data_IF_211368108235
#
_entry.id   IF_211368108235
#
_cell.length_a   1.000
_cell.length_b   1.000
_cell.length_c   1.000
_cell.angle_alpha   90.00
_cell.angle_beta   90.00
_cell.angle_gamma   90.00
#
_symmetry.space_group_name_H-M   'P 1'
#
loop_
_entity.id
_entity.type
_entity.pdbx_description
1 polymer ?
#
# COMPACT_ATOMS: atom_id res chain seq x y z
N UNK A 1 57.51 12.75 74.04
CA UNK A 1 56.41 11.64 73.16
C UNK A 1 55.69 12.33 72.42
N UNK A 2 55.58 13.17 71.40
CA UNK A 2 54.61 13.34 70.57
C UNK A 2 54.44 13.14 69.07
N UNK A 3 53.62 12.19 68.88
CA UNK A 3 53.24 12.15 67.49
C UNK A 3 53.60 12.85 66.94
N UNK A 4 54.20 13.16 65.49
CA UNK A 4 54.31 13.84 64.41
C UNK A 4 53.32 13.63 63.37
N UNK A 5 52.48 14.51 62.79
CA UNK A 5 51.92 15.09 61.73
C UNK A 5 52.42 13.98 60.51
N UNK A 6 51.82 13.45 60.14
CA UNK A 6 51.87 12.86 58.31
C UNK A 6 50.29 13.98 57.40
N UNK A 7 51.12 14.31 56.35
CA UNK A 7 50.35 14.47 55.17
C UNK A 7 48.83 14.88 54.87
N UNK A 8 48.35 16.40 54.40
CA UNK A 8 47.58 16.51 54.35
C UNK A 8 47.91 15.97 52.28
N UNK A 9 47.15 15.36 52.06
CA UNK A 9 46.47 15.52 50.33
C UNK A 9 45.61 15.95 50.18
N UNK A 10 45.93 16.84 49.32
CA UNK A 10 44.64 17.81 48.67
C UNK A 10 44.24 16.48 47.48
N UNK A 11 43.55 16.15 47.69
CA UNK A 11 43.09 15.81 45.70
C UNK A 11 42.41 16.52 45.29
N UNK A 12 42.45 17.35 44.11
CA UNK A 12 41.78 18.18 43.46
C UNK A 12 41.20 17.25 42.23
N UNK A 13 40.08 16.51 42.56
CA UNK A 13 39.24 15.68 41.40
C UNK A 13 38.34 16.70 40.59
N UNK A 14 38.75 17.21 39.43
CA UNK A 14 38.75 18.21 38.33
C UNK A 14 37.39 16.99 37.80
N UNK A 15 36.21 17.09 37.97
CA UNK A 15 35.05 16.71 37.42
C UNK A 15 34.23 17.62 36.54
N UNK A 16 35.22 17.24 35.06
CA UNK A 16 34.86 17.55 33.78
C UNK A 16 33.33 16.99 33.93
N UNK A 17 31.81 17.70 33.63
CA UNK A 17 31.22 17.53 33.37
C UNK A 17 30.65 17.69 32.01
N UNK A 18 31.03 16.67 31.25
CA UNK A 18 30.57 16.65 29.71
C UNK A 18 29.65 16.50 29.56
N UNK A 19 28.44 18.11 30.02
CA UNK A 19 27.77 17.79 29.01
C UNK A 19 27.82 17.99 27.60
N UNK A 20 26.93 16.35 27.17
CA UNK A 20 26.88 16.60 25.71
C UNK A 20 25.69 17.47 25.29
N UNK A 21 26.98 18.77 24.36
CA UNK A 21 26.22 19.04 23.64
C UNK A 21 25.74 18.45 22.40
N UNK A 22 24.35 18.72 22.52
CA UNK A 22 23.30 17.88 20.99
C UNK A 22 24.05 18.68 20.28
N UNK A 23 25.31 18.02 19.33
CA UNK A 23 25.29 18.11 17.88
C UNK A 23 23.97 17.84 16.99
N UNK A 24 23.11 19.26 17.46
CA UNK A 24 22.24 19.17 15.99
C UNK A 24 23.11 19.06 14.78
N UNK A 25 23.26 18.05 13.82
CA UNK A 25 23.32 17.92 12.50
C UNK A 25 22.54 18.72 12.03
N UNK A 26 22.67 19.94 12.10
CA UNK A 26 21.70 20.68 10.81
C UNK A 26 21.97 19.87 9.26
N UNK A 27 21.20 19.29 9.14
CA UNK A 27 21.17 19.05 7.97
C UNK A 27 21.44 20.05 6.78
N UNK A 28 21.86 19.82 6.00
CA UNK A 28 22.47 20.71 5.01
C UNK A 28 21.77 21.08 4.63
N UNK A 29 20.68 22.42 3.79
CA UNK A 29 20.04 22.79 3.15
C UNK A 29 19.84 21.49 1.79
N UNK A 30 19.25 20.42 1.54
CA UNK A 30 19.06 19.89 0.84
C UNK A 30 19.07 20.67 -0.85
N UNK A 31 20.15 20.42 -1.85
CA UNK A 31 20.41 21.20 -3.19
C UNK A 31 19.37 20.81 -3.89
N UNK A 32 18.67 22.01 -4.29
CA UNK A 32 17.82 21.54 -5.50
C UNK A 32 17.98 20.41 -6.33
N UNK A 33 17.08 19.77 -6.31
CA UNK A 33 17.60 18.57 -7.26
C UNK A 33 17.45 18.69 -8.66
N UNK A 34 18.51 18.10 -9.46
CA UNK A 34 18.97 17.90 -10.68
C UNK A 34 18.13 16.98 -11.63
N UNK A 35 16.67 17.82 -12.90
CA UNK A 35 16.33 16.52 -12.92
C UNK A 35 17.02 16.10 -14.67
N UNK A 36 18.01 15.00 -14.31
CA UNK A 36 18.83 14.33 -15.05
C UNK A 36 18.75 12.68 -15.10
N UNK A 37 17.84 12.09 -14.51
CA UNK A 37 17.19 10.30 -14.11
C UNK A 37 18.65 9.84 -13.53
N UNK A 38 19.38 10.21 -13.12
CA UNK A 38 20.53 9.67 -12.11
C UNK A 38 20.38 10.28 -10.95
N UNK A 39 19.79 9.35 -10.06
CA UNK A 39 19.31 10.11 -8.21
C UNK A 39 20.58 9.93 -7.48
N UNK A 40 21.09 11.15 -7.20
CA UNK A 40 22.12 11.04 -6.07
C UNK A 40 22.23 10.61 -4.87
N UNK A 41 22.58 10.08 -4.02
CA UNK A 41 23.02 10.34 -2.78
C UNK A 41 22.69 11.32 -2.18
N UNK A 42 21.58 11.47 -1.29
CA UNK A 42 21.08 13.42 -0.71
C UNK A 42 20.40 14.09 -1.50
N UNK A 43 19.89 13.77 -2.80
CA UNK A 43 19.51 14.77 -3.73
C UNK A 43 18.66 14.89 -3.63
N UNK A 44 17.10 14.01 -3.09
CA UNK A 44 15.74 14.21 -2.51
C UNK A 44 16.20 14.24 -0.68
N UNK A 45 15.50 15.18 -0.47
CA UNK A 45 15.19 15.12 1.42
C UNK A 45 14.19 13.69 1.79
N UNK A 46 13.36 13.61 0.72
CA UNK A 46 12.17 12.12 1.37
C UNK A 46 12.51 11.32 0.31
N UNK A 47 11.80 9.79 0.48
CA UNK A 47 11.18 8.70 -0.27
C UNK A 47 10.56 8.29 0.89
N UNK A 48 10.15 7.49 -0.14
CA UNK A 48 8.86 6.70 -0.04
C UNK A 48 9.25 4.98 -0.71
N UNK A 49 8.88 3.55 -0.38
CA UNK A 49 8.89 2.63 -0.86
C UNK A 49 7.72 1.85 -0.60
N UNK A 50 6.76 1.13 -1.78
CA UNK A 50 6.00 0.80 -1.80
C UNK A 50 5.91 -0.77 -2.36
N UNK A 51 4.89 -1.44 -2.00
CA UNK A 51 4.80 -2.97 -1.97
C UNK A 51 6.52 -4.00 -2.09
N UNK A 52 6.96 -3.74 -1.04
CA UNK A 52 7.95 -4.16 -0.47
C UNK A 52 9.07 -3.55 -1.70
N UNK A 53 9.13 -2.36 -2.02
CA UNK A 53 10.43 -2.18 -3.08
C UNK A 53 10.02 -1.52 -4.77
N UNK A 54 8.78 -2.47 -4.81
CA UNK A 54 8.49 -2.49 -6.21
C UNK A 54 8.54 -1.27 -6.83
N UNK A 55 7.83 -0.10 -5.64
CA UNK A 55 7.87 1.57 -6.31
C UNK A 55 8.96 2.10 -5.18
N UNK A 56 9.47 2.96 -5.84
CA UNK A 56 10.26 4.16 -4.64
C UNK A 56 9.52 5.35 -5.42
N UNK A 57 9.20 6.35 -4.53
CA UNK A 57 8.84 7.64 -4.47
C UNK A 57 9.74 8.36 -4.09
N UNK A 58 10.69 9.42 -4.42
CA UNK A 58 11.37 10.50 -3.80
C UNK A 58 10.60 11.83 -4.43
N UNK A 59 11.11 12.61 -3.01
CA UNK A 59 10.59 14.11 -3.28
C UNK A 59 11.20 15.21 -2.86
N UNK A 60 11.26 16.57 -3.01
CA UNK A 60 11.92 17.26 -2.44
C UNK A 60 10.93 18.99 -2.70
N UNK A 61 10.79 19.46 -1.82
CA UNK A 61 10.18 20.70 -2.08
C UNK A 61 10.74 21.58 -1.71
N UNK A 62 11.18 22.39 -2.57
CA UNK A 62 11.90 24.04 -3.29
C UNK A 62 11.04 25.11 -3.45
N UNK A 63 11.29 26.31 -2.49
CA UNK A 63 9.81 27.21 -3.16
C UNK A 63 8.41 27.02 -2.74
N UNK A 64 7.90 27.36 -3.70
CA UNK A 64 6.83 26.39 -4.15
C UNK A 64 6.68 25.76 -5.28
N UNK A 65 7.77 25.10 -5.77
CA UNK A 65 8.01 23.91 -6.54
C UNK A 65 8.11 22.04 -5.82
N UNK A 66 7.24 21.07 -6.41
CA UNK A 66 8.04 19.84 -5.86
C UNK A 66 8.31 19.45 -6.80
N UNK A 67 9.36 18.86 -6.17
CA UNK A 67 10.82 17.53 -7.41
C UNK A 67 10.15 16.46 -6.90
N UNK A 68 9.64 15.76 -7.67
CA UNK A 68 9.64 13.94 -7.61
C UNK A 68 10.23 13.18 -8.56
N UNK A 69 10.54 11.98 -7.91
CA UNK A 69 11.62 10.85 -8.68
C UNK A 69 10.43 9.80 -8.89
N UNK A 70 10.36 8.70 -9.61
CA UNK A 70 9.67 7.53 -9.53
C UNK A 70 10.82 6.65 -9.93
N UNK A 71 10.85 5.58 -9.02
CA UNK A 71 11.72 4.58 -9.65
C UNK A 71 11.46 2.71 -9.10
N UNK A 72 10.97 2.28 -10.46
CA UNK A 72 10.65 1.40 -10.28
C UNK A 72 11.43 -0.15 -11.63
N UNK A 73 11.86 -1.29 -10.98
CA UNK A 73 12.24 -2.84 -12.00
C UNK A 73 10.84 -2.64 -13.00
N UNK A 74 11.09 -2.27 -14.15
CA UNK A 74 10.19 -2.18 -14.91
C UNK A 74 10.64 -2.32 -16.38
N UNK A 75 9.74 -2.75 -17.79
CA UNK A 75 10.06 -2.32 -19.09
C UNK A 75 8.67 -1.51 -19.68
N UNK A 76 7.98 -0.83 -18.42
CA UNK A 76 6.62 -0.37 -19.28
C UNK A 76 6.77 0.97 -18.16
N UNK A 77 5.42 1.77 -18.07
CA UNK A 77 5.14 3.09 -17.49
C UNK A 77 5.50 2.93 -15.95
N UNK A 78 5.38 4.13 -15.47
CA UNK A 78 5.60 4.50 -14.08
C UNK A 78 4.20 5.46 -14.09
N UNK A 79 3.54 5.64 -12.53
CA UNK A 79 2.51 6.73 -12.99
C UNK A 79 2.63 6.60 -10.80
N UNK A 80 2.30 8.12 -10.58
CA UNK A 80 1.73 8.74 -9.41
C UNK A 80 0.94 9.67 -9.52
N UNK A 81 -0.39 9.65 -8.68
CA UNK A 81 -1.32 10.45 -8.71
C UNK A 81 -1.40 10.85 -7.12
N UNK A 82 -2.47 12.06 -7.60
CA UNK A 82 -1.95 12.90 -5.38
C UNK A 82 -3.74 13.18 -5.54
N UNK A 83 -3.99 13.25 -4.13
CA UNK A 83 -5.09 13.20 -3.57
C UNK A 83 -6.52 12.63 -4.26
N UNK A 84 -6.23 11.33 -4.79
CA UNK A 84 -7.88 11.02 -4.94
C UNK A 84 -8.72 10.92 -4.63
N UNK A 85 -10.30 10.79 -4.58
CA UNK A 85 -11.09 11.36 -3.96
C UNK A 85 -11.49 9.54 -3.98
N UNK A 86 -11.37 8.46 -4.93
CA UNK A 86 -12.08 7.16 -4.21
C UNK A 86 -11.10 6.63 -5.71
N UNK A 87 -10.26 5.04 -5.13
CA UNK A 87 -9.21 4.48 -5.83
C UNK A 87 -8.59 5.42 -6.82
N UNK A 88 -9.08 5.70 -8.12
CA UNK A 88 -8.01 6.40 -9.16
C UNK A 88 -8.97 7.85 -9.64
N UNK A 89 -10.65 7.73 -8.96
CA UNK A 89 -11.32 9.43 -9.19
C UNK A 89 -11.02 10.28 -8.71
N UNK A 90 -10.36 11.39 -9.50
CA UNK A 90 -9.86 12.52 -9.22
C UNK A 90 -8.89 12.47 -8.84
N UNK A 91 -7.92 11.80 -9.42
CA UNK A 91 -6.64 12.08 -9.21
C UNK A 91 -6.13 13.44 -10.18
N UNK A 92 -4.85 14.09 -9.63
CA UNK A 92 -3.97 14.47 -10.39
C UNK A 92 -3.13 13.74 -10.64
N UNK A 93 -2.46 13.27 -12.14
CA UNK A 93 -1.35 12.42 -11.98
C UNK A 93 -0.51 12.52 -12.87
N UNK A 94 0.78 12.02 -12.56
CA UNK A 94 2.28 12.30 -13.47
C UNK A 94 2.02 10.82 -13.73
N UNK A 95 1.97 10.45 -15.01
CA UNK A 95 2.63 9.06 -15.57
C UNK A 95 3.74 9.29 -16.96
N UNK A 96 4.34 8.69 -17.34
CA UNK A 96 5.95 8.08 -17.88
C UNK A 96 6.17 7.23 -18.34
N UNK A 97 6.82 6.76 -19.10
CA UNK A 97 7.80 6.28 -19.68
C UNK A 97 9.28 6.19 -20.46
N UNK A 98 9.90 4.83 -20.88
CA UNK A 98 10.99 5.51 -21.44
C UNK A 98 11.33 4.40 -22.35
N UNK A 99 11.24 4.78 -23.79
CA UNK A 99 11.26 4.05 -25.00
C UNK A 99 12.81 3.38 -25.51
N UNK A 100 12.34 2.24 -25.92
CA UNK A 100 13.74 1.12 -26.17
C UNK A 100 15.21 2.60 -27.09
N UNK A 101 14.40 3.33 -27.71
CA UNK A 101 15.60 4.41 -28.11
C UNK A 101 16.41 5.05 -27.34
N UNK A 102 15.78 5.11 -25.78
CA UNK A 102 16.22 6.50 -24.65
C UNK A 102 15.30 7.72 -24.51
N UNK A 103 14.50 7.57 -25.51
CA UNK A 103 13.39 8.68 -25.12
C UNK A 103 12.28 8.52 -23.84
N UNK A 104 12.63 9.58 -23.27
CA UNK A 104 11.47 9.64 -22.25
C UNK A 104 10.44 10.58 -22.37
N UNK A 105 9.04 9.99 -21.93
CA UNK A 105 7.82 10.96 -22.05
C UNK A 105 7.12 10.97 -20.57
N UNK A 106 6.54 11.81 -20.37
CA UNK A 106 6.25 11.85 -19.47
C UNK A 106 5.02 13.11 -19.46
N UNK A 107 3.81 12.26 -18.84
CA UNK A 107 2.52 13.24 -19.15
C UNK A 107 2.37 13.80 -17.75
N UNK A 108 1.12 14.71 -17.76
CA UNK A 108 0.09 15.69 -16.71
C UNK A 108 -0.62 14.61 -17.23
N UNK A 109 -2.02 14.04 -16.25
CA UNK A 109 -2.60 13.35 -16.66
C UNK A 109 -3.87 13.50 -15.54
N UNK A 110 -5.19 13.23 -15.58
CA UNK A 110 -6.00 12.97 -14.75
C UNK A 110 -6.86 11.88 -15.36
N UNK A 111 -7.13 11.29 -14.12
CA UNK A 111 -8.12 10.18 -13.88
C UNK A 111 -9.93 10.70 -13.44
N UNK A 112 -10.78 10.36 -14.41
CA UNK A 112 -12.05 10.81 -14.17
C UNK A 112 -13.06 9.95 -13.30
N UNK A 113 -12.52 8.88 -13.45
CA UNK A 113 -13.36 7.61 -12.79
C UNK A 113 -12.16 6.53 -12.26
N UNK A 114 -13.41 5.76 -11.48
CA UNK A 114 -12.37 4.78 -10.39
C UNK A 114 -11.15 3.67 -10.81
N UNK A 115 -11.43 3.45 -12.24
CA UNK A 115 -10.93 2.89 -12.40
C UNK A 115 -10.21 2.94 -14.26
N UNK A 116 -9.72 4.14 -14.77
CA UNK A 116 -9.45 4.87 -15.27
C UNK A 116 -10.55 4.96 -16.65
N UNK A 117 -10.12 5.43 -18.10
CA UNK A 117 -9.08 5.29 -18.67
C UNK A 117 -8.36 6.88 -17.98
N UNK A 118 -6.72 6.89 -17.74
CA UNK A 118 -5.95 8.06 -17.66
C UNK A 118 -5.96 8.94 -18.97
N UNK A 119 -6.32 10.24 -18.83
CA UNK A 119 -6.17 11.12 -19.62
C UNK A 119 -5.25 12.27 -19.40
N UNK A 120 -4.90 13.23 -20.43
CA UNK A 120 -3.57 14.14 -20.47
C UNK A 120 -4.76 15.56 -19.97
N UNK A 121 -4.04 16.27 -19.50
CA UNK A 121 -5.01 17.03 -18.73
C UNK A 121 -5.43 18.22 -20.24
N UNK A 122 -4.32 18.65 -20.56
CA UNK A 122 -4.24 19.20 -22.16
C UNK A 122 -5.90 18.77 -23.15
N UNK A 123 -5.98 17.15 -22.84
CA UNK A 123 -7.00 16.59 -23.74
C UNK A 123 -8.36 16.75 -23.14
N UNK A 124 -8.61 17.15 -21.73
CA UNK A 124 -9.76 17.27 -21.32
C UNK A 124 -10.03 18.70 -21.26
N UNK A 125 -9.14 19.58 -21.55
CA UNK A 125 -9.06 21.40 -21.49
C UNK A 125 -8.69 21.86 -20.12
N UNK A 126 -7.40 21.32 -19.55
CA UNK A 126 -6.23 21.15 -18.83
C UNK A 126 -5.56 22.26 -19.27
N UNK A 127 -4.34 22.44 -18.23
CA UNK A 127 -2.65 22.80 -18.78
C UNK A 127 -1.97 21.53 -18.60
N UNK A 128 -0.36 21.96 -19.63
CA UNK A 128 0.64 20.74 -18.56
C UNK A 128 1.11 21.64 -17.67
N UNK A 129 1.70 21.24 -16.53
CA UNK A 129 2.19 22.56 -15.46
C UNK A 129 3.15 21.33 -15.19
N UNK A 130 3.51 20.53 -15.66
CA UNK A 130 5.10 20.32 -15.60
C UNK A 130 5.93 20.89 -16.13
N UNK A 131 6.97 22.01 -15.38
CA UNK A 131 8.30 23.05 -15.79
C UNK A 131 9.38 22.34 -16.24
N UNK A 132 9.69 20.72 -16.05
CA UNK A 132 10.56 19.82 -16.56
C UNK A 132 10.57 18.14 -16.18
N UNK A 133 11.46 17.39 -16.78
CA UNK A 133 11.01 16.18 -16.99
C UNK A 133 12.27 15.17 -17.08
N UNK A 134 12.65 14.25 -16.62
CA UNK A 134 13.73 13.34 -16.93
C UNK A 134 13.14 12.00 -17.10
N UNK A 135 13.71 10.93 -18.00
CA UNK A 135 13.56 9.26 -17.87
C UNK A 135 14.67 8.85 -18.34
N UNK A 136 14.74 7.78 -17.77
CA UNK A 136 16.28 7.11 -18.17
C UNK A 136 16.01 5.28 -17.65
N UNK A 137 16.06 4.74 -18.52
CA UNK A 137 15.60 3.02 -18.16
C UNK A 137 17.81 2.18 -18.00
N UNK A 138 17.92 1.87 -16.88
CA UNK A 138 19.39 1.33 -17.10
C UNK A 138 18.87 0.06 -15.90
N UNK A 139 19.67 -1.06 -16.56
CA UNK A 139 19.90 -2.28 -16.19
C UNK A 139 18.28 -3.00 -15.61
N UNK A 140 17.17 -2.84 -16.70
CA UNK A 140 15.65 -3.06 -16.16
C UNK A 140 14.94 -2.04 -15.25
N UNK A 141 15.72 -1.08 -14.73
CA UNK A 141 15.12 -0.10 -13.30
C UNK A 141 14.85 1.21 -14.69
N UNK A 142 13.63 1.43 -14.57
CA UNK A 142 13.40 3.30 -15.05
C UNK A 142 13.23 3.78 -13.80
N UNK A 143 13.58 5.19 -13.98
CA UNK A 143 13.56 6.14 -13.61
C UNK A 143 13.06 7.29 -13.93
N UNK A 144 12.14 7.88 -13.77
CA UNK A 144 11.48 9.18 -14.12
C UNK A 144 11.71 9.95 -12.83
N UNK A 145 11.78 11.79 -13.29
CA UNK A 145 12.33 12.74 -12.24
C UNK A 145 10.89 14.13 -13.24
N UNK A 146 10.54 14.44 -12.72
CA UNK A 146 9.43 15.69 -13.27
C UNK A 146 9.45 16.61 -11.87
N UNK A 147 9.10 18.19 -12.26
CA UNK A 147 8.94 19.04 -11.25
C UNK A 147 7.32 19.92 -11.70
N UNK A 148 6.97 20.24 -10.20
CA UNK A 148 5.84 21.13 -11.36
C UNK A 148 5.64 21.90 -10.11
N UNK A 149 4.75 22.60 -9.56
CA UNK A 149 4.39 23.61 -8.72
C UNK A 149 3.34 22.80 -8.03
N UNK A 150 3.32 23.41 -6.58
CA UNK A 150 2.46 22.74 -5.40
C UNK A 150 1.21 22.98 -5.57
N UNK A 151 0.98 24.31 -6.33
CA UNK A 151 -0.38 24.52 -6.36
C UNK A 151 -0.72 25.19 -7.60
N UNK A 152 -1.71 25.04 -8.95
CA UNK A 152 -1.91 25.29 -10.15
C UNK A 152 -3.28 25.81 -9.79
N UNK A 153 -3.89 26.86 -11.36
CA UNK A 153 -5.02 27.27 -11.84
C UNK A 153 -5.82 25.91 -12.20
N UNK A 154 -5.51 24.81 -12.57
CA UNK A 154 -6.30 24.08 -13.34
C UNK A 154 -6.99 23.09 -12.59
N UNK A 155 -8.06 22.86 -13.12
CA UNK A 155 -8.93 22.23 -12.94
C UNK A 155 -8.94 20.66 -12.30
N UNK A 156 -7.81 20.32 -13.24
CA UNK A 156 -7.33 18.96 -13.28
C UNK A 156 -6.58 18.86 -12.20
N UNK A 157 -6.06 19.70 -11.25
CA UNK A 157 -4.76 19.65 -10.58
C UNK A 157 -5.50 19.34 -9.02
N UNK A 158 -4.71 18.53 -8.39
CA UNK A 158 -4.55 19.11 -6.76
C UNK A 158 -3.68 19.85 -6.23
N UNK A 159 -4.39 20.57 -5.12
CA UNK A 159 -2.80 21.00 -4.21
C UNK A 159 -2.16 19.92 -3.71
N UNK A 160 -0.86 19.62 -3.58
CA UNK A 160 0.22 19.31 -2.86
C UNK A 160 1.15 20.30 -1.83
N UNK A 161 0.48 19.59 -0.52
CA UNK A 161 0.60 20.84 0.65
C UNK A 161 2.27 20.56 0.76
N UNK A 162 2.73 21.72 1.22
CA UNK A 162 4.22 22.44 1.06
C UNK A 162 4.54 21.21 1.98
N UNK A 163 4.02 21.09 3.46
CA UNK A 163 4.03 20.34 4.72
C UNK A 163 3.02 19.46 5.19
N UNK A 164 3.24 18.02 6.30
CA UNK A 164 1.97 16.90 6.50
C UNK A 164 1.57 16.35 5.22
N UNK A 165 0.57 15.54 5.61
CA UNK A 165 -0.01 14.55 5.06
C UNK A 165 -0.69 14.89 3.53
N UNK A 166 -0.10 13.86 2.36
CA UNK A 166 -0.91 13.97 1.09
C UNK A 166 -0.72 12.58 0.64
N UNK A 167 -2.23 12.38 0.45
CA UNK A 167 -2.59 10.82 0.06
C UNK A 167 -1.83 10.56 -2.01
N UNK A 168 -1.09 9.66 -2.11
CA UNK A 168 -0.72 9.06 -3.12
C UNK A 168 -1.74 7.70 -3.81
N UNK A 169 -1.49 7.43 -4.98
CA UNK A 169 -1.75 6.83 -5.73
C UNK A 169 -0.65 6.10 -6.56
N UNK A 170 -0.22 5.20 -7.11
CA UNK A 170 0.85 4.70 -7.67
C UNK A 170 0.97 3.09 -8.65
N UNK A 171 1.49 3.18 -9.62
CA UNK A 171 1.16 2.20 -10.64
C UNK A 171 2.62 2.35 -11.08
N UNK A 172 3.12 0.75 -11.76
CA UNK A 172 4.01 0.36 -12.52
C UNK A 172 3.49 -0.64 -13.55
N UNK A 173 3.51 -0.17 -14.58
CA UNK A 173 3.04 -0.61 -15.83
C UNK A 173 4.20 -1.81 -16.59
N UNK A 174 3.47 -3.62 -17.15
CA UNK A 174 4.49 -3.86 -17.43
C UNK A 174 4.61 -3.72 -19.21
N UNK A 175 3.57 -2.27 -19.77
CA UNK A 175 4.02 -2.35 -21.29
C UNK A 175 4.13 -0.48 -20.90
N UNK A 176 4.47 -0.38 -22.55
CA UNK A 176 4.43 1.28 -22.74
C UNK A 176 3.50 1.99 -22.50
N UNK A 177 2.14 1.24 -22.90
CA UNK A 177 0.51 1.70 -23.00
C UNK A 177 0.48 2.42 -21.71
N UNK A 178 0.16 3.72 -20.97
CA UNK A 178 -0.51 3.95 -19.66
C UNK A 178 -2.34 3.73 -20.24
N UNK A 179 -2.52 3.22 -20.59
CA UNK A 179 -4.15 2.63 -20.79
C UNK A 179 -4.02 1.24 -20.90
N UNK A 180 -2.69 0.34 -20.39
CA UNK A 180 -2.75 -1.03 -20.55
C UNK A 180 -3.00 -0.94 -18.65
N UNK A 181 -3.50 -1.90 -17.60
CA UNK A 181 -3.81 -2.43 -16.56
C UNK A 181 -2.46 -2.29 -15.96
N UNK A 182 -1.97 -1.63 -15.16
CA UNK A 182 -0.45 -2.03 -13.86
C UNK A 182 -0.14 -3.12 -13.35
N UNK A 183 0.76 -3.86 -13.59
CA UNK A 183 1.30 -4.91 -12.93
C UNK A 183 1.27 -5.10 -11.79
N UNK A 184 1.55 -3.76 -10.92
CA UNK A 184 1.72 -3.64 -9.67
C UNK A 184 1.10 -1.92 -9.62
N UNK A 185 0.30 -1.83 -8.07
CA UNK A 185 -0.28 -0.51 -7.86
C UNK A 185 -0.63 -0.84 -6.46
N UNK A 186 -1.09 0.76 -5.75
CA UNK A 186 -1.61 0.90 -4.72
C UNK A 186 -1.72 2.18 -4.22
N UNK A 187 -2.58 2.02 -3.03
CA UNK A 187 -2.13 3.73 -2.58
C UNK A 187 -1.32 3.78 -1.01
N UNK A 188 -1.14 4.82 -1.26
CA UNK A 188 -0.26 5.49 0.41
C UNK A 188 -0.35 6.96 1.09
N UNK A 189 0.04 7.13 2.11
CA UNK A 189 -0.01 8.30 2.73
C UNK A 189 1.64 8.86 2.92
N UNK A 190 1.71 9.64 1.90
CA UNK A 190 3.36 10.29 2.24
C UNK A 190 3.43 11.18 2.87
N UNK A 191 3.87 11.87 3.81
CA UNK A 191 4.64 13.27 4.98
C UNK A 191 5.40 13.80 3.86
N UNK A 192 5.16 14.87 3.24
CA UNK A 192 5.61 15.77 2.26
C UNK A 192 6.95 16.53 3.68
N UNK A 193 6.66 16.50 4.45
CA UNK A 193 8.10 17.45 5.33
C UNK A 193 8.62 16.72 5.96
N UNK A 194 8.30 15.31 6.51
CA UNK A 194 9.59 14.29 7.23
C UNK A 194 9.52 13.00 6.68
N UNK A 195 8.87 12.61 5.06
CA UNK A 195 9.38 11.50 4.04
C UNK A 195 8.65 10.45 5.33
N UNK A 196 7.67 10.12 6.24
CA UNK A 196 7.07 9.24 6.74
C UNK A 196 5.63 8.91 6.00
N UNK A 197 5.88 7.52 5.73
CA UNK A 197 5.09 6.59 5.23
C UNK A 197 4.05 6.16 5.72
N UNK A 198 2.68 6.83 6.24
CA UNK A 198 1.60 5.35 6.67
C UNK A 198 0.72 5.06 5.57
N UNK A 199 1.06 3.30 5.58
CA UNK A 199 -0.35 2.94 4.44
C UNK A 199 -1.23 3.22 4.79
N UNK A 200 -1.90 3.98 3.64
CA UNK A 200 -3.44 4.11 3.73
C UNK A 200 -4.28 2.88 3.85
N UNK A 201 -5.08 2.53 4.82
CA UNK A 201 -5.68 1.46 5.23
C UNK A 201 -5.13 0.18 4.69
N UNK A 202 -4.25 -0.53 5.06
CA UNK A 202 -3.83 -1.40 5.00
C UNK A 202 -5.26 -2.71 5.15
N UNK A 203 -6.02 -2.99 4.23
CA UNK A 203 -7.26 -4.16 4.16
C UNK A 203 -6.70 -5.13 5.15
N UNK A 204 -6.01 -5.56 5.76
CA UNK A 204 -5.41 -6.62 6.65
C UNK A 204 -6.11 -6.12 7.98
N UNK A 205 -6.24 -4.99 8.44
CA UNK A 205 -7.18 -4.19 9.46
C UNK A 205 -8.36 -4.77 9.42
N UNK A 206 -8.92 -4.51 8.77
CA UNK A 206 -10.30 -5.56 8.48
C UNK A 206 -10.56 -6.59 8.30
N UNK A 207 -10.21 -7.28 7.42
CA UNK A 207 -10.03 -8.58 6.77
C UNK A 207 -9.48 -9.23 8.13
N UNK A 208 -8.53 -9.39 8.98
CA UNK A 208 -7.90 -10.31 9.68
C UNK A 208 -8.85 -10.37 10.71
N UNK A 209 -9.71 -9.02 11.44
CA UNK A 209 -10.47 -9.85 12.30
C UNK A 209 -11.44 -10.06 11.97
N UNK A 210 -12.12 -9.95 10.59
CA UNK A 210 -13.06 -10.11 10.29
C UNK A 210 -13.18 -11.65 9.90
N UNK A 211 -12.47 -12.41 9.27
CA UNK A 211 -12.13 -13.91 9.41
C UNK A 211 -11.76 -14.45 10.71
N UNK A 212 -11.35 -14.03 11.62
CA UNK A 212 -11.03 -14.49 12.50
C UNK A 212 -12.51 -14.65 12.96
N UNK A 213 -13.73 -13.87 13.62
CA UNK A 213 -14.73 -13.80 13.37
C UNK A 213 -15.61 -14.77 12.94
N UNK A 214 -15.60 -14.75 11.37
CA UNK A 214 -15.94 -15.86 10.89
C UNK A 214 -15.85 -17.56 11.35
N UNK A 215 -14.37 -17.61 11.52
CA UNK A 215 -13.83 -18.84 11.76
C UNK A 215 -14.02 -19.01 13.34
N UNK A 216 -14.55 -18.30 14.41
CA UNK A 216 -14.94 -18.84 15.63
C UNK A 216 -16.79 -18.58 15.71
N UNK A 217 -17.24 -17.92 14.71
CA UNK A 217 -18.71 -17.92 14.61
C UNK A 217 -19.13 -19.84 14.05
N UNK A 218 -18.36 -20.24 13.01
CA UNK A 218 -18.05 -21.19 12.36
C UNK A 218 -17.72 -22.27 13.49
N UNK A 219 -17.01 -22.50 14.05
CA UNK A 219 -16.27 -23.43 15.42
C UNK A 219 -17.91 -23.44 15.84
N UNK A 220 -18.03 -22.12 16.97
CA UNK A 220 -18.83 -22.11 17.33
C UNK A 220 -20.52 -22.66 16.81
N UNK A 221 -21.01 -22.66 15.71
CA UNK A 221 -21.80 -23.46 14.88
C UNK A 221 -21.72 -25.15 15.01
N UNK A 222 -20.13 -25.64 15.20
CA UNK A 222 -19.95 -27.02 14.91
C UNK A 222 -20.15 -27.42 16.48
N UNK A 223 -19.41 -26.98 17.92
CA UNK A 223 -19.86 -27.25 18.89
C UNK A 223 -20.72 -27.11 19.18
N UNK A 224 -21.71 -26.79 18.78
CA UNK A 224 -23.02 -26.58 19.58
C UNK A 224 -23.82 -28.01 18.90
N UNK A 225 -23.64 -27.35 17.54
CA UNK A 225 -24.26 -29.03 16.54
C UNK A 225 -24.35 -30.19 17.47
N UNK A 226 -23.09 -30.17 17.94
CA UNK A 226 -22.82 -31.68 18.43
C UNK A 226 -23.18 -31.80 19.88
N UNK A 227 -23.96 -30.56 20.34
CA UNK A 227 -24.58 -30.70 22.31
C UNK A 227 -26.11 -30.15 22.23
N UNK A 228 -26.42 -29.74 21.35
CA UNK A 228 -28.07 -29.41 21.38
C UNK A 228 -28.82 -29.84 19.97
N UNK A 229 -28.61 -29.99 19.28
CA UNK A 229 -29.18 -30.85 18.03
C UNK A 229 -29.83 -29.26 17.43
N UNK A 230 -30.27 -28.14 17.81
CA UNK A 230 -30.89 -27.35 17.28
C UNK A 230 -30.43 -25.75 17.79
N UNK A 231 -29.65 -25.15 16.93
CA UNK A 231 -29.51 -23.64 16.63
C UNK A 231 -28.52 -23.74 15.96
N UNK A 232 -28.24 -24.15 14.35
CA UNK A 232 -26.90 -24.42 13.43
C UNK A 232 -27.08 -23.48 12.46
N UNK A 233 -28.49 -22.80 12.84
CA UNK A 233 -29.01 -22.26 10.96
C UNK A 233 -28.13 -20.65 11.56
N UNK A 234 -28.68 -20.26 12.52
CA UNK A 234 -28.39 -18.66 12.40
C UNK A 234 -26.99 -18.29 12.69
N UNK A 235 -26.01 -19.52 13.56
CA UNK A 235 -24.73 -19.35 13.48
C UNK A 235 -24.21 -19.30 12.00
N UNK A 236 -24.11 -20.08 11.48
CA UNK A 236 -23.65 -21.01 10.34
C UNK A 236 -24.30 -19.38 9.04
N UNK A 237 -25.13 -18.79 9.01
CA UNK A 237 -25.89 -17.46 8.84
C UNK A 237 -25.06 -16.66 8.77
N UNK A 238 -24.52 -15.92 10.08
CA UNK A 238 -23.46 -15.46 10.77
C UNK A 238 -22.56 -15.45 10.14
N UNK A 239 -22.04 -16.45 10.34
CA UNK A 239 -19.87 -16.89 9.41
C UNK A 239 -20.54 -16.59 8.01
N UNK A 240 -20.98 -17.44 7.01
CA UNK A 240 -21.46 -16.61 6.16
C UNK A 240 -21.35 -15.14 5.36
N UNK A 241 -22.49 -14.70 6.37
CA UNK A 241 -22.32 -12.98 6.27
C UNK A 241 -20.63 -12.66 6.69
N UNK A 242 -20.28 -13.02 7.93
CA UNK A 242 -19.25 -12.20 7.98
C UNK A 242 -18.24 -12.66 7.17
N UNK A 243 -17.95 -13.67 6.34
CA UNK A 243 -17.17 -14.55 4.92
C UNK A 243 -17.54 -13.37 3.86
N UNK A 244 -18.73 -12.91 3.75
CA UNK A 244 -19.02 -11.99 2.32
C UNK A 244 -18.68 -10.82 3.01
N UNK A 245 -19.04 -10.16 3.81
CA UNK A 245 -18.62 -8.88 4.75
C UNK A 245 -16.67 -8.44 4.83
N UNK A 246 -16.12 -9.42 4.50
CA UNK A 246 -14.83 -9.55 4.55
C UNK A 246 -13.82 -9.79 2.91
N UNK A 247 -14.40 -11.36 2.15
CA UNK A 247 -13.96 -11.38 1.26
C UNK A 247 -14.86 -10.35 0.12
N UNK A 248 -15.86 -9.76 0.20
CA UNK A 248 -16.00 -8.49 -1.06
C UNK A 248 -14.72 -7.57 -0.64
N UNK A 249 -14.47 -6.39 0.36
CA UNK A 249 -13.97 -6.32 0.47
C UNK A 249 -12.05 -6.18 0.10
N UNK A 250 -12.17 -7.31 0.81
CA UNK A 250 -10.86 -8.09 -0.06
C UNK A 250 -10.50 -8.26 -1.61
N UNK A 251 -11.36 -8.36 -2.16
CA UNK A 251 -11.50 -8.71 -3.39
C UNK A 251 -11.41 -7.15 -4.06
N UNK A 252 -11.72 -6.23 -3.34
CA UNK A 252 -11.95 -4.65 -3.97
C UNK A 252 -11.26 -3.53 -4.05
N UNK A 253 -10.31 -4.00 -2.62
CA UNK A 253 -9.37 -2.94 -1.87
C UNK A 253 -8.31 -3.34 -1.36
N UNK A 254 -7.95 -5.19 -1.79
CA UNK A 254 -6.32 -5.34 -1.70
C UNK A 254 -5.24 -4.92 -2.98
N UNK A 255 -4.33 -3.71 -2.82
CA UNK A 255 -3.29 -4.05 -3.93
C UNK A 255 -2.49 -5.04 -4.20
N UNK A 256 -2.30 -5.35 -5.59
CA UNK A 256 -1.94 -6.80 -5.23
C UNK A 256 -2.05 -8.26 -5.71
N UNK A 257 -3.76 -8.49 -5.50
CA UNK A 257 -4.64 -9.42 -6.16
C UNK A 257 -4.95 -9.14 -7.35
N UNK A 258 -4.26 -10.18 -8.27
CA UNK A 258 -4.60 -10.35 -9.78
C UNK A 258 -5.86 -11.68 -9.50
N UNK A 259 -6.94 -11.27 -10.14
CA UNK A 259 -8.00 -12.15 -10.41
C UNK A 259 -7.35 -14.13 -10.27
N UNK A 260 -6.58 -13.85 -10.85
CA UNK A 260 -5.64 -15.04 -10.99
C UNK A 260 -4.78 -15.34 -10.10
N UNK A 261 -4.42 -14.61 -9.05
CA UNK A 261 -3.14 -14.89 -7.95
C UNK A 261 -4.13 -15.53 -6.97
N UNK A 262 -3.27 -16.25 -6.03
CA UNK A 262 -3.68 -17.32 -5.13
C UNK A 262 -4.91 -16.84 -4.38
N UNK A 263 -4.93 -15.49 -4.14
CA UNK A 263 -6.29 -14.99 -3.59
C UNK A 263 -7.31 -14.90 -4.44
N UNK A 264 -7.10 -14.44 -5.68
CA UNK A 264 -8.87 -14.41 -6.53
C UNK A 264 -8.69 -15.63 -6.62
N UNK A 265 -8.09 -16.77 -6.44
CA UNK A 265 -8.59 -18.26 -6.08
C UNK A 265 -9.20 -18.68 -5.33
N UNK A 266 -8.62 -18.54 -4.18
CA UNK A 266 -9.03 -19.11 -2.63
C UNK A 266 -9.93 -18.39 -2.03
N UNK A 267 -10.04 -16.94 -2.20
CA UNK A 267 -11.67 -16.74 -2.03
C UNK A 267 -13.02 -17.34 -2.67
N UNK A 268 -12.89 -17.04 -3.77
CA UNK A 268 -14.10 -17.45 -4.65
C UNK A 268 -14.25 -19.04 -4.04
N UNK A 269 -12.80 -20.05 -4.40
CA UNK A 269 -13.51 -21.32 -3.85
C UNK A 269 -13.92 -21.55 -2.17
N UNK A 270 -13.08 -20.60 -1.06
CA UNK A 270 -13.74 -20.65 0.43
C UNK A 270 -15.16 -20.28 0.27
N UNK A 271 -15.87 -19.40 -0.40
CA UNK A 271 -16.98 -18.51 -0.79
C UNK A 271 -18.14 -19.96 -1.43
N UNK A 272 -17.20 -20.36 -2.64
CA UNK A 272 -18.01 -21.83 -2.99
C UNK A 272 -18.32 -23.22 -1.88
N UNK A 273 -17.29 -23.28 -1.18
CA UNK A 273 -17.48 -24.12 -0.30
C UNK A 273 -17.90 -24.16 0.92
N UNK A 274 -17.95 -22.66 1.56
CA UNK A 274 -18.94 -22.37 2.35
C UNK A 274 -20.35 -22.08 2.10
N UNK A 275 -20.29 -22.25 0.85
CA UNK A 275 -22.07 -21.81 0.22
C UNK A 275 -22.10 -23.44 0.02
N UNK A 276 -21.93 -24.59 -0.44
CA UNK A 276 -22.05 -25.64 -0.41
C UNK A 276 -22.30 -26.63 0.82
N UNK A 277 -21.88 -26.44 1.86
CA UNK A 277 -21.99 -26.40 3.00
C UNK A 277 -23.14 -25.62 3.89
N UNK A 278 -23.75 -24.50 3.21
CA UNK A 278 -24.95 -24.24 3.12
C UNK A 278 -26.02 -24.44 2.48
N UNK A 279 -25.69 -24.82 1.57
CA UNK A 279 -27.20 -25.01 0.63
C UNK A 279 -27.24 -26.81 0.77
N UNK A 280 -26.45 -27.62 1.11
CA UNK A 280 -26.93 -28.89 1.60
C UNK A 280 -28.02 -28.79 2.89
N UNK A 281 -27.99 -27.38 3.23
CA UNK A 281 -29.04 -27.05 3.99
C UNK A 281 -30.77 -26.55 3.53
N UNK A 282 -30.57 -25.86 2.79
CA UNK A 282 -31.67 -25.27 2.09
C UNK A 282 -32.83 -26.31 1.00
N UNK A 283 -31.84 -27.21 0.89
CA UNK A 283 -32.78 -28.30 -0.05
C UNK A 283 -32.96 -29.55 0.48
N UNK A 284 -32.52 -29.98 1.18
CA UNK A 284 -32.77 -31.36 1.99
C UNK A 284 -33.72 -31.41 2.83
N UNK A 285 -35.24 -31.37 2.78
CA UNK A 285 -36.34 -31.06 4.06
C UNK A 285 -36.20 -33.03 4.28
N UNK A 286 -34.50 -33.66 4.47
CA UNK A 286 -34.23 -34.80 4.81
C UNK A 286 -33.38 -35.15 5.37
N UNK A 287 -32.70 -34.56 6.67
CA UNK A 287 -31.58 -34.41 7.09
C UNK A 287 -31.20 -36.26 7.25
N UNK A 288 -30.48 -36.57 6.85
CA UNK A 288 -30.07 -37.97 7.17
C UNK A 288 -28.10 -38.43 7.05
N UNK A 289 -28.27 -38.62 8.75
CA UNK A 289 -26.89 -39.22 9.20
C UNK A 289 -25.88 -39.26 8.27
N UNK A 290 -26.41 -40.02 6.82
CA UNK A 290 -25.21 -40.14 6.01
C UNK A 290 -24.47 -38.77 5.19
N UNK A 291 -24.97 -37.80 5.50
CA UNK A 291 -24.67 -36.27 5.32
C UNK A 291 -23.41 -35.67 6.12
N UNK A 292 -23.93 -36.30 7.38
CA UNK A 292 -22.86 -35.65 8.58
C UNK A 292 -21.03 -36.01 8.61
N UNK A 293 -20.74 -36.82 7.83
CA UNK A 293 -19.18 -37.33 7.65
C UNK A 293 -18.92 -36.23 6.08
N UNK A 294 -19.98 -35.83 5.11
CA UNK A 294 -19.09 -35.30 4.07
C UNK A 294 -19.16 -33.85 4.37
N UNK A 295 -20.49 -33.08 5.46
CA UNK A 295 -20.40 -32.07 5.42
C UNK A 295 -19.20 -31.97 7.00
N UNK A 296 -18.84 -32.56 7.50
CA UNK A 296 -17.67 -32.38 8.14
C UNK A 296 -16.31 -32.42 7.44
N UNK A 297 -16.42 -32.95 6.04
CA UNK A 297 -14.68 -33.22 5.46
C UNK A 297 -15.12 -31.98 4.74
N UNK A 298 -16.20 -31.59 4.50
CA UNK A 298 -16.34 -30.17 3.86
C UNK A 298 -15.84 -29.01 4.60
N UNK A 299 -16.14 -29.14 5.93
CA UNK A 299 -16.00 -28.08 6.95
C UNK A 299 -14.34 -27.49 7.34
N UNK A 300 -13.87 -29.10 7.58
CA UNK A 300 -12.47 -28.87 7.47
C UNK A 300 -11.92 -28.91 5.88
N UNK A 301 -12.23 -28.81 4.82
CA UNK A 301 -11.45 -28.70 3.63
C UNK A 301 -11.92 -26.81 3.52
N UNK A 302 -12.89 -26.36 4.01
CA UNK A 302 -12.91 -24.91 4.02
C UNK A 302 -11.96 -24.27 5.00
N UNK A 303 -12.00 -25.14 6.25
CA UNK A 303 -10.85 -24.45 7.34
C UNK A 303 -9.14 -24.31 6.83
N UNK A 304 -9.04 -25.75 6.21
CA UNK A 304 -7.81 -25.84 5.56
C UNK A 304 -7.31 -24.47 4.78
N UNK A 305 -8.71 -24.55 3.54
CA UNK A 305 -8.33 -23.34 2.90
C UNK A 305 -8.06 -22.35 3.03
N UNK A 306 -8.94 -21.97 4.44
CA UNK A 306 -8.76 -20.31 5.66
C UNK A 306 -7.60 -20.42 5.99
N UNK A 307 -7.09 -21.45 6.30
CA UNK A 307 -5.23 -21.61 7.23
C UNK A 307 -4.45 -21.30 6.33
N UNK A 308 -4.66 -21.79 5.13
CA UNK A 308 -3.74 -21.94 3.56
C UNK A 308 -3.76 -20.19 3.52
N UNK A 309 -4.91 -19.42 3.08
CA UNK A 309 -4.83 -18.12 3.21
C UNK A 309 -4.16 -17.14 4.30
N UNK A 310 -4.44 -17.56 5.30
CA UNK A 310 -3.90 -17.25 6.57
C UNK A 310 -2.51 -17.26 6.54
N UNK A 311 -2.04 -17.91 6.11
CA UNK A 311 -0.57 -18.44 5.97
C UNK A 311 0.19 -17.79 4.78
N UNK A 312 -0.39 -17.61 4.13
CA UNK A 312 0.06 -16.99 3.20
C UNK A 312 -0.50 -15.37 3.09
N UNK A 313 -1.36 -14.57 3.78
CA UNK A 313 -1.51 -13.60 4.03
C UNK A 313 -0.51 -12.70 5.27
N UNK A 314 0.13 -14.11 5.86
CA UNK A 314 1.25 -13.62 7.05
C UNK A 314 2.84 -13.25 6.22
N UNK A 315 3.08 -14.07 5.27
CA UNK A 315 3.80 -14.11 4.41
C UNK A 315 4.64 -13.37 3.53
N UNK A 316 3.29 -11.94 3.48
CA UNK A 316 3.35 -11.17 2.40
C UNK A 316 4.17 -9.92 3.47
#
# INVERSE_FOLDING_TARGET
MRTGTMAAVVFVAALCILVPVPFHSHAAAAAVPVLDAEIAEGEYAHSASFSSGAFNLLWQVEGDLAFFAMVARTGGYLGVGFEPELMMKDADMVVGWVEANGSAFVHDSYSMDSFGPVFRDVDLGGTDDLLGFSGQMRDGVVTIEFCRPLSTDDAYDNDIPREGKTKVIWAVGSELDPASLPSNAGVGVIDMSSGGTESAWDASTFYVPGLALALGLALASVLLAHRSGRAHSFLGAASALSLLGTGLPALIFSPGTSALGPWGIIAPLALLLAAAAMGGLAWLGAWNRRWERAHLWMALAALACLALALLTALSI
#
